data_IF_697593857184
#
_entry.id   IF_697593857184
#
_cell.length_a   1.000
_cell.length_b   1.000
_cell.length_c   1.000
_cell.angle_alpha   90.00
_cell.angle_beta   90.00
_cell.angle_gamma   90.00
#
_symmetry.space_group_name_H-M   'P 1'
#
loop_
_entity.id
_entity.type
_entity.pdbx_description
1 polymer ?
#
# COMPACT_ATOMS: atom_id res chain seq x y z
N UNK A 1 -14.45 -3.61 32.19
CA UNK A 1 -13.10 -2.91 31.84
C UNK A 1 -12.50 -1.79 31.02
N UNK A 2 -11.19 -1.22 31.95
CA UNK A 2 -10.80 -0.16 31.27
C UNK A 2 -9.59 -0.60 29.90
N UNK A 3 -9.65 0.11 29.06
CA UNK A 3 -9.40 -0.26 28.09
C UNK A 3 -7.27 -0.14 28.32
N UNK A 4 -6.38 -1.19 27.58
CA UNK A 4 -4.63 0.19 27.61
C UNK A 4 -5.00 0.48 26.37
N UNK A 5 -5.42 0.24 24.86
CA UNK A 5 -5.19 1.09 24.52
C UNK A 5 -6.52 0.59 23.23
N UNK A 6 -6.86 1.52 22.13
CA UNK A 6 -7.32 1.26 21.28
C UNK A 6 -6.89 1.65 19.25
N UNK A 7 -7.38 1.15 18.52
CA UNK A 7 -7.00 1.60 17.29
C UNK A 7 -6.27 2.85 17.04
N UNK A 8 -5.53 2.88 16.36
CA UNK A 8 -5.08 4.56 16.12
C UNK A 8 -5.96 5.08 15.67
N UNK A 9 -5.97 7.04 15.37
CA UNK A 9 -7.31 7.16 14.75
C UNK A 9 -6.71 6.93 13.17
N UNK A 10 -7.74 7.12 12.66
CA UNK A 10 -8.15 6.88 10.93
C UNK A 10 -7.47 5.08 10.44
N UNK A 11 -7.89 4.53 11.72
CA UNK A 11 -7.65 3.11 10.97
C UNK A 11 -9.18 2.31 11.94
N UNK A 12 -9.15 1.19 11.25
CA UNK A 12 -10.41 0.44 11.79
C UNK A 12 -10.07 -1.05 11.94
N UNK A 13 -11.00 -1.88 12.57
CA UNK A 13 -10.56 -3.50 12.58
C UNK A 13 -11.77 -3.51 11.84
N UNK A 14 -11.39 -4.79 11.02
CA UNK A 14 -12.35 -5.52 10.19
C UNK A 14 -13.09 -6.69 10.95
N UNK A 15 -14.09 -6.97 11.67
CA UNK A 15 -14.46 -8.02 12.56
C UNK A 15 -15.60 -8.77 11.81
N UNK A 16 -15.28 -10.01 12.31
CA UNK A 16 -16.32 -11.21 11.82
C UNK A 16 -17.57 -10.68 11.59
N UNK A 17 -17.89 -11.14 10.71
CA UNK A 17 -18.93 -10.69 9.73
C UNK A 17 -19.01 -9.69 8.88
N UNK A 18 -18.38 -8.55 8.92
CA UNK A 18 -17.99 -7.41 8.21
C UNK A 18 -16.48 -8.10 6.98
N UNK A 19 -15.95 -9.02 7.66
CA UNK A 19 -14.90 -9.73 7.03
C UNK A 19 -14.96 -10.73 5.83
N UNK A 20 -16.19 -11.14 5.69
CA UNK A 20 -16.60 -11.82 4.90
C UNK A 20 -16.88 -10.90 3.60
N UNK A 21 -17.54 -10.02 3.78
CA UNK A 21 -17.82 -8.90 2.74
C UNK A 21 -16.48 -8.56 2.09
N UNK A 22 -15.43 -8.26 2.74
CA UNK A 22 -14.56 -7.59 1.91
C UNK A 22 -13.52 -9.21 1.36
N UNK A 23 -14.16 -10.50 1.39
CA UNK A 23 -13.60 -11.12 1.14
C UNK A 23 -14.35 -12.28 -0.09
N UNK A 24 -15.62 -12.05 -0.20
CA UNK A 24 -16.85 -11.53 -1.07
C UNK A 24 -16.15 -10.90 -2.25
N UNK A 25 -15.75 -9.95 -2.07
CA UNK A 25 -15.71 -8.48 -2.96
C UNK A 25 -13.92 -8.73 -3.58
N UNK A 26 -13.16 -9.36 -2.54
CA UNK A 26 -11.32 -10.00 -3.06
C UNK A 26 -11.53 -10.68 -3.87
N UNK A 27 -12.26 -12.13 -4.00
CA UNK A 27 -12.67 -13.21 -4.60
C UNK A 27 -12.97 -12.75 -6.21
N UNK A 28 -14.03 -11.49 -6.18
CA UNK A 28 -14.71 -11.10 -7.40
C UNK A 28 -13.22 -10.49 -8.52
N UNK A 29 -12.88 -9.58 -7.64
CA UNK A 29 -11.30 -9.02 -7.81
C UNK A 29 -10.57 -9.89 -8.60
N UNK A 30 -10.30 -10.87 -7.71
CA UNK A 30 -8.65 -11.71 -7.88
C UNK A 30 -9.04 -12.86 -9.66
N UNK A 31 -10.88 -13.42 -9.51
CA UNK A 31 -11.20 -14.58 -10.40
C UNK A 31 -11.00 -13.26 -11.41
N UNK A 32 -11.84 -12.05 -11.56
CA UNK A 32 -11.36 -11.20 -12.99
C UNK A 32 -10.45 -10.74 -13.44
N UNK A 33 -9.53 -10.80 -12.55
CA UNK A 33 -8.31 -10.27 -12.60
C UNK A 33 -7.06 -11.35 -13.44
N UNK A 34 -7.52 -12.73 -12.50
CA UNK A 34 -7.16 -13.96 -13.40
C UNK A 34 -7.78 -13.98 -14.93
N UNK A 35 -9.26 -13.61 -15.07
CA UNK A 35 -10.00 -13.91 -16.44
C UNK A 35 -8.94 -12.61 -17.52
N UNK A 36 -8.55 -11.84 -17.43
CA UNK A 36 -7.84 -10.67 -18.29
C UNK A 36 -6.17 -10.94 -17.92
N UNK A 37 -5.65 -12.37 -17.70
CA UNK A 37 -4.07 -12.38 -17.60
C UNK A 37 -3.26 -11.78 -16.30
N UNK A 38 -4.08 -11.18 -15.99
CA UNK A 38 -2.98 -10.41 -14.26
C UNK A 38 -2.50 -11.28 -13.65
N UNK A 39 -1.41 -10.98 -13.19
CA UNK A 39 -0.86 -12.00 -12.04
C UNK A 39 -0.43 -11.39 -11.11
N UNK A 40 -0.73 -11.38 -9.56
CA UNK A 40 -0.52 -10.64 -8.39
C UNK A 40 1.05 -10.18 -8.21
N UNK A 41 1.07 -9.07 -7.88
CA UNK A 41 2.12 -8.73 -6.99
C UNK A 41 1.39 -8.59 -5.72
N UNK A 42 2.44 -9.17 -4.58
CA UNK A 42 2.63 -8.24 -2.96
C UNK A 42 4.08 -7.69 -3.26
N UNK A 43 4.12 -6.35 -2.16
CA UNK A 43 5.24 -6.01 -1.69
C UNK A 43 5.40 -5.51 -0.03
N UNK A 44 6.35 -5.30 0.10
CA UNK A 44 6.41 -4.41 1.58
C UNK A 44 5.47 -3.67 2.03
N UNK A 45 4.79 -3.58 3.24
CA UNK A 45 4.31 -2.68 4.01
C UNK A 45 5.12 -0.93 3.78
N UNK A 46 6.70 -1.20 4.10
CA UNK A 46 7.51 -0.01 3.87
C UNK A 46 8.74 -0.37 2.94
N UNK A 47 8.71 0.93 2.37
CA UNK A 47 10.10 0.94 1.39
C UNK A 47 10.86 1.92 2.13
N UNK A 48 12.08 2.32 1.22
CA UNK A 48 12.96 3.29 1.46
C UNK A 48 11.82 4.56 1.07
N UNK A 49 12.56 5.74 1.76
CA UNK A 49 11.91 7.26 1.54
C UNK A 49 12.07 7.46 0.25
N UNK A 50 13.22 7.14 -0.57
CA UNK A 50 13.71 8.09 -1.88
C UNK A 50 12.89 7.32 -2.86
N UNK A 51 12.28 5.70 -3.07
CA UNK A 51 11.49 5.19 -3.68
C UNK A 51 10.00 6.52 -3.93
N UNK A 52 9.75 6.85 -2.87
CA UNK A 52 8.23 7.91 -3.03
C UNK A 52 8.12 9.31 -3.43
N UNK A 53 9.63 9.82 -3.01
CA UNK A 53 10.04 10.69 -3.26
C UNK A 53 10.72 10.59 -4.70
N UNK A 54 10.91 10.41 -5.32
CA UNK A 54 11.44 10.14 -6.87
C UNK A 54 9.56 9.96 -8.14
N UNK A 55 8.80 9.34 -7.36
CA UNK A 55 7.89 8.71 -7.99
C UNK A 55 6.93 10.25 -8.38
N UNK A 56 6.48 10.32 -6.96
CA UNK A 56 5.89 11.62 -6.75
C UNK A 56 6.15 12.89 -6.78
N UNK A 57 7.83 12.76 -6.96
CA UNK A 57 8.21 14.33 -7.35
C UNK A 57 8.12 15.17 -6.69
N UNK A 58 9.70 16.16 -6.42
CA UNK A 58 9.62 16.76 -5.01
C UNK A 58 8.74 18.16 -5.00
N UNK A 59 7.92 18.12 -5.54
CA UNK A 59 6.88 19.65 -5.84
C UNK A 59 5.85 19.18 -5.20
N UNK A 60 5.27 18.07 -4.54
CA UNK A 60 4.25 17.61 -3.73
C UNK A 60 4.63 17.92 -2.12
N UNK A 61 5.31 18.81 -1.91
CA UNK A 61 4.96 19.59 -0.55
C UNK A 61 3.57 18.63 0.61
N UNK A 62 2.47 18.77 0.09
CA UNK A 62 1.85 18.10 0.72
C UNK A 62 1.67 16.43 0.68
N UNK A 63 2.07 15.68 -0.17
CA UNK A 63 2.88 14.19 -0.14
C UNK A 63 3.41 13.96 0.73
N UNK A 64 4.61 14.87 0.60
CA UNK A 64 5.83 14.60 1.67
C UNK A 64 5.33 14.47 3.18
N UNK A 65 4.35 15.66 3.49
CA UNK A 65 3.71 16.02 4.91
C UNK A 65 3.18 14.69 5.21
N UNK A 66 2.03 13.69 4.47
CA UNK A 66 0.97 13.22 4.78
C UNK A 66 1.74 11.63 4.86
N UNK A 67 3.12 11.37 4.39
CA UNK A 67 3.77 9.94 4.32
C UNK A 67 4.20 9.80 5.85
N UNK A 68 3.74 9.02 6.37
CA UNK A 68 4.59 8.07 7.45
C UNK A 68 5.84 7.57 7.09
N UNK A 69 6.94 8.11 7.88
CA UNK A 69 8.46 8.45 7.86
C UNK A 69 8.75 8.33 9.51
N UNK A 70 10.03 7.29 9.21
CA UNK A 70 10.51 6.93 10.49
C UNK A 70 12.00 6.45 10.22
N UNK A 71 12.69 6.52 11.16
CA UNK A 71 14.26 6.59 10.78
C UNK A 71 14.47 4.47 11.49
N UNK A 72 14.99 3.61 10.91
CA UNK A 72 14.81 2.40 11.59
C UNK A 72 16.01 2.24 12.53
N UNK A 73 16.69 1.30 13.44
CA UNK A 73 17.73 1.35 13.84
C UNK A 73 19.08 1.43 13.49
N UNK A 74 19.08 1.18 11.92
CA UNK A 74 20.58 1.33 11.08
C UNK A 74 20.13 2.94 10.72
N UNK A 75 19.52 3.76 11.07
CA UNK A 75 19.32 5.27 10.35
C UNK A 75 18.75 5.69 9.30
N UNK A 76 18.26 4.44 8.93
CA UNK A 76 17.56 4.69 6.94
C UNK A 76 16.59 5.12 7.46
N UNK A 77 16.10 5.84 6.62
CA UNK A 77 14.63 6.42 6.69
C UNK A 77 13.46 5.74 5.55
N UNK A 78 12.92 5.25 6.49
CA UNK A 78 11.62 3.96 6.01
C UNK A 78 10.46 5.07 5.98
N UNK A 79 9.61 4.53 5.32
CA UNK A 79 8.17 5.36 5.03
C UNK A 79 7.22 4.04 5.04
N UNK A 80 6.17 4.27 5.14
CA UNK A 80 4.95 2.87 4.80
C UNK A 80 4.68 3.86 3.61
N UNK A 81 3.96 2.66 2.93
CA UNK A 81 3.17 3.03 1.38
C UNK A 81 2.61 4.01 1.22
N UNK A 82 2.24 5.24 0.89
CA UNK A 82 1.21 5.64 0.42
C UNK A 82 0.62 5.15 -0.50
N UNK A 83 0.86 4.70 -1.46
CA UNK A 83 0.42 4.12 -2.77
C UNK A 83 0.99 2.84 -3.13
N UNK A 84 0.63 1.82 -4.05
CA UNK A 84 0.98 0.54 -4.14
C UNK A 84 1.71 0.27 -5.54
N UNK A 85 1.49 1.66 -5.80
CA UNK A 85 2.49 1.76 -7.65
C UNK A 85 3.92 2.08 -7.68
N UNK A 86 4.63 2.13 -6.87
CA UNK A 86 5.92 2.94 -7.19
C UNK A 86 6.66 1.55 -6.47
N UNK A 87 6.32 0.62 -5.57
CA UNK A 87 6.42 -0.73 -4.81
C UNK A 87 6.28 -1.89 -6.18
N UNK A 88 5.27 -1.77 -6.85
CA UNK A 88 5.25 -2.62 -8.02
C UNK A 88 6.21 -2.31 -8.87
N UNK A 89 6.66 -1.21 -9.37
CA UNK A 89 7.48 -0.83 -9.96
C UNK A 89 8.92 -1.04 -9.63
N UNK A 90 9.33 -0.74 -8.47
CA UNK A 90 10.59 -1.51 -8.11
C UNK A 90 10.68 -2.82 -8.05
N UNK A 91 9.71 -3.51 -7.51
CA UNK A 91 9.61 -5.05 -7.65
C UNK A 91 10.13 -5.21 -9.32
N UNK A 92 9.30 -4.94 -10.03
CA UNK A 92 9.60 -5.55 -11.51
C UNK A 92 10.96 -5.36 -12.00
N UNK A 93 11.49 -3.70 -11.68
CA UNK A 93 12.95 -3.63 -11.87
C UNK A 93 14.10 -4.26 -11.09
N UNK A 94 13.93 -4.38 -10.13
CA UNK A 94 14.85 -5.30 -8.89
C UNK A 94 14.43 -6.28 -9.32
N UNK A 95 13.61 -7.40 -10.03
CA UNK A 95 13.84 -8.61 -9.92
C UNK A 95 13.76 -9.05 -11.90
N UNK A 96 14.08 -8.32 -12.34
CA UNK A 96 14.39 -8.30 -13.63
C UNK A 96 13.03 -8.47 -14.73
N UNK A 97 11.60 -8.16 -14.09
CA UNK A 97 10.68 -8.66 -14.73
C UNK A 97 10.64 -8.12 -16.07
N UNK A 98 11.10 -6.55 -16.75
CA UNK A 98 10.91 -6.36 -17.52
C UNK A 98 11.46 -7.29 -18.69
N UNK A 99 12.54 -8.15 -18.67
CA UNK A 99 13.01 -8.89 -19.21
C UNK A 99 12.32 -9.90 -20.26
N UNK A 100 10.92 -9.86 -19.05
CA UNK A 100 10.08 -11.24 -19.79
C UNK A 100 9.35 -10.83 -21.11
N UNK A 101 8.68 -11.62 -21.97
CA UNK A 101 8.11 -11.41 -22.93
C UNK A 101 7.05 -10.22 -22.26
N UNK A 102 7.06 -9.35 -23.42
CA UNK A 102 5.84 -8.13 -22.94
C UNK A 102 4.71 -8.63 -23.66
N UNK A 103 3.38 -7.60 -23.60
CA UNK A 103 3.16 -6.83 -22.25
C UNK A 103 3.02 -7.76 -21.15
N UNK A 104 3.30 -7.26 -19.76
CA UNK A 104 3.13 -7.91 -18.37
C UNK A 104 2.36 -7.25 -17.74
N UNK A 105 1.23 -8.20 -17.18
CA UNK A 105 0.23 -7.25 -16.37
C UNK A 105 0.26 -8.02 -14.80
N UNK A 106 -0.03 -6.85 -14.34
CA UNK A 106 0.15 -7.09 -12.64
C UNK A 106 -1.07 -6.60 -11.80
N UNK A 107 -1.83 -7.09 -11.09
CA UNK A 107 -2.57 -6.61 -10.03
C UNK A 107 -2.15 -6.84 -8.51
N UNK A 108 -2.54 -5.73 -7.49
CA UNK A 108 -2.06 -5.48 -6.32
C UNK A 108 -3.73 -5.43 -5.46
N UNK A 109 -3.48 -5.74 -4.38
CA UNK A 109 -4.42 -5.01 -3.48
C UNK A 109 -4.14 -5.11 -1.93
N UNK A 110 -4.11 -3.54 -1.78
CA UNK A 110 -2.63 -3.51 -0.27
C UNK A 110 -3.28 -2.23 0.57
N UNK A 111 -3.15 -2.35 1.44
CA UNK A 111 -3.53 -1.17 2.42
C UNK A 111 -2.15 0.26 2.46
N UNK A 112 -2.83 1.30 2.60
CA UNK A 112 -1.83 2.59 2.06
C UNK A 112 -1.92 3.31 3.39
N UNK A 113 -1.09 3.92 3.53
CA UNK A 113 -0.74 5.00 4.84
C UNK A 113 -0.96 6.47 4.35
N UNK A 114 -1.66 7.44 4.84
CA UNK A 114 -1.18 8.46 4.85
C UNK A 114 -2.04 9.26 5.87
N UNK A 115 -1.24 10.15 6.40
CA UNK A 115 -1.52 11.54 7.77
C UNK A 115 -2.36 12.08 7.08
N UNK A 116 -3.92 11.68 6.68
CA UNK A 116 -4.94 12.75 6.42
C UNK A 116 -5.61 13.33 7.66
N UNK A 117 -6.72 14.34 7.48
CA UNK A 117 -7.41 13.85 8.50
C UNK A 117 -8.42 13.48 7.85
N UNK A 118 -8.88 12.26 9.39
CA UNK A 118 -9.56 11.43 9.53
C UNK A 118 -11.00 11.93 8.94
N UNK A 119 -11.55 11.53 8.37
CA UNK A 119 -13.28 11.91 8.01
C UNK A 119 -14.37 10.60 7.81
N UNK A 120 -15.50 10.61 7.48
CA UNK A 120 -16.28 9.59 6.88
C UNK A 120 -15.57 9.37 5.28
N UNK A 121 -15.13 8.00 4.69
CA UNK A 121 -15.07 7.46 3.40
C UNK A 121 -13.43 7.56 3.66
N UNK A 122 -12.62 8.64 4.56
CA UNK A 122 -11.06 8.88 4.47
C UNK A 122 -10.28 8.75 5.25
N UNK A 123 -9.91 7.31 5.75
CA UNK A 123 -9.01 7.08 6.65
C UNK A 123 -7.37 7.74 6.83
N UNK A 124 -6.92 6.99 7.47
CA UNK A 124 -5.70 6.68 7.60
C UNK A 124 -5.01 5.36 6.70
N UNK A 125 -5.36 4.57 6.80
CA UNK A 125 -5.43 3.39 6.05
C UNK A 125 -6.00 2.82 5.32
#
# INVERSE_FOLDING_TARGET
MELITKAPRGTQDILPGESEHWQAIEKVLREEAALHGFHEVRTPVFEHTELFQRSVGDTTDVVQKEMYTFQDKGNRSITLRPEGTAGAARALLEHGLYAAALPQKFWYETSCYRYEKAQKGRLRE
#
